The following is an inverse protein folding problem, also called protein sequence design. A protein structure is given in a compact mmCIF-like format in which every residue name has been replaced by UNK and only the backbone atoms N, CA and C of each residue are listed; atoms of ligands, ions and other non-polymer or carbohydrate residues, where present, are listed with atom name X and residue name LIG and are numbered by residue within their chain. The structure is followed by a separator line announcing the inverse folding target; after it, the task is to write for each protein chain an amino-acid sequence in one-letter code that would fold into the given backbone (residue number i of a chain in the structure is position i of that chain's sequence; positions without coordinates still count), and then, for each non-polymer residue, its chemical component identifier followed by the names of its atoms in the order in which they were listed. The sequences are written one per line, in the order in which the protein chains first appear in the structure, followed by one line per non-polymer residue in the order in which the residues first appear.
data_IF_967227681285
#
_entry.id   IF_967227681285
#
_cell.length_a   1.000
_cell.length_b   1.000
_cell.length_c   1.000
_cell.angle_alpha   90.00
_cell.angle_beta   90.00
_cell.angle_gamma   90.00
#
_symmetry.space_group_name_H-M   'P 1'
#
loop_
_entity.id
_entity.type
_entity.pdbx_description
1 polymer ?
#
# COMPACT_ATOMS: atom_id res chain seq x y z
N UNK A 1 -16.10 18.81 2.54
CA UNK A 1 -16.80 17.97 2.95
C UNK A 1 -16.49 16.59 3.96
N UNK A 2 -15.35 16.28 3.98
CA UNK A 2 -14.68 15.16 4.92
C UNK A 2 -15.23 15.70 6.27
N UNK A 3 -14.31 16.56 6.95
CA UNK A 3 -14.70 17.47 8.17
C UNK A 3 -16.15 17.68 8.39
N UNK A 4 -16.86 18.14 7.91
CA UNK A 4 -18.14 18.60 7.43
C UNK A 4 -19.33 17.61 7.84
N UNK A 5 -18.80 16.06 7.22
CA UNK A 5 -19.58 14.96 7.11
C UNK A 5 -19.26 14.19 8.58
N UNK A 6 -18.16 14.15 8.69
CA UNK A 6 -17.68 13.73 10.40
C UNK A 6 -18.50 14.28 11.26
N UNK A 7 -18.97 15.46 11.36
CA UNK A 7 -19.00 15.82 12.31
C UNK A 7 -21.33 16.36 12.08
N UNK A 8 -21.14 15.83 10.96
CA UNK A 8 -22.79 15.40 10.84
C UNK A 8 -22.89 13.36 11.01
N UNK A 9 -22.23 12.88 11.44
CA UNK A 9 -22.30 11.66 11.63
C UNK A 9 -22.63 10.93 10.24
N UNK A 10 -21.83 11.62 9.08
CA UNK A 10 -22.29 10.76 7.63
C UNK A 10 -21.35 10.07 7.06
N UNK A 11 -21.37 8.72 8.01
CA UNK A 11 -20.26 7.54 7.35
C UNK A 11 -19.79 7.61 5.83
N UNK A 12 -20.97 7.05 5.37
CA UNK A 12 -21.00 7.20 3.70
C UNK A 12 -20.24 8.21 3.23
N UNK A 13 -20.76 9.63 3.07
CA UNK A 13 -19.99 10.79 2.57
C UNK A 13 -18.64 10.49 3.16
N UNK A 14 -18.65 10.85 4.07
CA UNK A 14 -16.82 10.81 4.91
C UNK A 14 -16.26 10.14 3.95
N UNK A 15 -16.42 8.55 4.02
CA UNK A 15 -15.83 7.45 3.32
C UNK A 15 -15.31 7.79 2.13
N UNK A 16 -16.30 8.45 0.77
CA UNK A 16 -16.19 8.86 -0.39
C UNK A 16 -15.39 9.70 -0.55
N UNK A 17 -15.28 11.10 0.69
CA UNK A 17 -14.48 12.15 0.31
C UNK A 17 -13.26 11.79 0.92
N UNK A 18 -12.85 10.78 1.62
CA UNK A 18 -11.72 10.33 2.46
C UNK A 18 -10.66 9.11 1.34
N UNK A 19 -11.64 8.67 0.16
CA UNK A 19 -11.45 7.64 -0.78
C UNK A 19 -10.72 8.73 -1.75
N UNK A 20 -11.73 9.93 -2.40
CA UNK A 20 -11.38 10.74 -3.13
C UNK A 20 -10.06 11.70 -3.40
N UNK A 21 -9.74 11.74 -1.58
CA UNK A 21 -8.89 12.94 -0.94
C UNK A 21 -7.39 11.49 -1.35
N UNK A 22 -7.66 10.70 -1.12
CA UNK A 22 -6.12 9.40 -0.77
C UNK A 22 -6.00 8.93 -2.35
N UNK A 23 -6.78 8.88 -2.97
CA UNK A 23 -6.54 8.59 -4.76
C UNK A 23 -6.03 9.70 -5.16
N UNK A 24 -6.23 10.77 -4.64
CA UNK A 24 -5.82 11.78 -5.98
C UNK A 24 -3.74 12.09 -6.11
N UNK A 25 -3.26 12.07 -4.69
CA UNK A 25 -1.89 12.04 -4.83
C UNK A 25 -1.57 10.66 -5.43
N UNK A 26 -2.10 9.65 -5.50
CA UNK A 26 -1.98 8.38 -6.58
C UNK A 26 -2.15 8.72 -8.24
N UNK A 27 -3.19 9.06 -8.23
CA UNK A 27 -3.17 9.60 -9.55
C UNK A 27 -2.07 10.36 -9.84
N UNK A 28 -1.59 11.03 -9.56
CA UNK A 28 -0.47 12.11 -9.82
C UNK A 28 0.83 11.00 -10.07
N UNK A 29 1.14 10.35 -8.84
CA UNK A 29 2.22 9.42 -9.56
C UNK A 29 2.34 7.88 -9.88
N UNK A 30 1.10 7.98 -11.03
CA UNK A 30 0.71 6.62 -11.71
C UNK A 30 1.98 6.52 -12.47
N UNK A 31 2.62 5.45 -13.03
CA UNK A 31 2.89 5.05 -13.80
C UNK A 31 2.21 5.20 -15.29
N UNK A 32 2.72 5.81 -15.90
CA UNK A 32 2.21 6.13 -17.95
C UNK A 32 2.72 4.57 -18.36
N UNK A 33 1.14 3.81 -18.37
CA UNK A 33 1.18 2.38 -19.27
C UNK A 33 1.21 2.59 -20.93
N UNK A 34 2.27 2.20 -21.52
CA UNK A 34 2.76 2.01 -22.80
C UNK A 34 1.37 1.02 -23.54
N UNK A 35 0.62 0.23 -23.14
CA UNK A 35 0.04 -0.21 -23.51
C UNK A 35 -1.52 -0.07 -22.99
N UNK A 36 -2.06 -0.35 -24.17
CA UNK A 36 -3.91 -0.62 -24.72
C UNK A 36 -4.43 -1.75 -24.58
N UNK A 37 -5.58 -1.74 -23.32
CA UNK A 37 -6.21 -2.85 -24.20
C UNK A 37 -7.70 -2.52 -24.46
N UNK A 38 -8.01 -3.71 -25.58
CA UNK A 38 -9.39 -3.71 -26.29
C UNK A 38 -9.71 -4.58 -26.23
N UNK A 39 -11.21 -4.66 -26.91
CA UNK A 39 -11.61 -5.60 -27.71
C UNK A 39 -12.11 -5.20 -29.28
N UNK A 40 -11.54 -6.39 -29.82
CA UNK A 40 -11.05 -6.50 -31.40
C UNK A 40 -12.22 -6.98 -32.45
N UNK A 41 -12.20 -7.17 -33.65
CA UNK A 41 -12.83 -7.91 -34.00
C UNK A 41 -11.66 -8.15 -34.70
N UNK A 42 -11.65 -9.79 -35.58
CA UNK A 42 -10.25 -9.97 -36.41
C UNK A 42 -10.10 -9.06 -37.66
N UNK A 43 -11.48 -8.35 -38.07
CA UNK A 43 -10.96 -7.16 -38.97
C UNK A 43 -10.60 -6.31 -38.64
N UNK A 44 -10.61 -5.54 -37.35
CA UNK A 44 -10.18 -4.43 -36.91
C UNK A 44 -8.20 -4.83 -36.10
N UNK A 45 -8.09 -5.74 -35.62
CA UNK A 45 -7.03 -6.57 -35.83
C UNK A 45 -6.46 -5.99 -36.73
N UNK A 46 -6.57 -6.72 -37.96
CA UNK A 46 -5.45 -6.59 -38.88
C UNK A 46 -5.83 -4.77 -39.75
N UNK A 47 -6.38 -4.18 -39.18
CA UNK A 47 -6.48 -2.79 -39.25
C UNK A 47 -5.51 -2.02 -38.63
N UNK A 48 -4.88 -2.63 -37.59
CA UNK A 48 -4.01 -2.31 -36.29
C UNK A 48 -2.52 -1.39 -36.86
N UNK A 49 -2.43 -0.06 -37.17
CA UNK A 49 -1.29 0.75 -37.42
C UNK A 49 0.03 -0.51 -36.82
N UNK A 50 0.83 -0.10 -38.34
CA UNK A 50 2.61 -0.60 -37.70
C UNK A 50 2.84 0.17 -36.40
N UNK A 51 2.59 1.31 -35.96
CA UNK A 51 2.54 2.39 -34.41
C UNK A 51 2.28 1.29 -33.47
N UNK A 52 1.53 0.71 -33.64
CA UNK A 52 0.76 -0.86 -32.39
C UNK A 52 1.67 -1.99 -32.54
N UNK A 53 1.96 -2.60 -31.64
CA UNK A 53 2.38 -4.18 -31.68
C UNK A 53 1.00 -4.94 -30.54
N UNK A 54 0.58 -5.89 -31.73
CA UNK A 54 -0.09 -7.02 -30.66
C UNK A 54 1.08 -7.75 -30.08
N UNK A 55 0.47 -7.47 -28.50
CA UNK A 55 1.74 -8.07 -27.54
C UNK A 55 0.61 -9.61 -27.00
N UNK A 56 -0.73 -9.40 -27.45
CA UNK A 56 -1.30 -10.51 -26.72
C UNK A 56 -2.81 -10.54 -27.00
N UNK A 57 -2.76 -11.86 -27.81
CA UNK A 57 -4.65 -11.77 -27.96
C UNK A 57 -5.43 -12.66 -27.12
N UNK A 58 -6.34 -12.59 -26.60
CA UNK A 58 -7.29 -13.71 -26.07
C UNK A 58 -8.78 -13.60 -26.97
N UNK A 59 -9.11 -14.87 -27.36
CA UNK A 59 -10.05 -14.74 -28.79
C UNK A 59 -11.35 -15.63 -27.46
N UNK A 60 -12.64 -14.80 -28.30
CA UNK A 60 -13.73 -15.20 -27.03
C UNK A 60 -14.41 -15.12 -28.68
N UNK A 61 -14.74 -16.04 -29.40
CA UNK A 61 -15.37 -16.25 -30.80
C UNK A 61 -14.91 -15.53 -31.68
N UNK A 62 -15.73 -14.31 -32.15
CA UNK A 62 -15.82 -13.17 -33.15
C UNK A 62 -14.99 -12.17 -32.58
N UNK A 63 -14.86 -11.65 -31.06
CA UNK A 63 -14.23 -10.76 -30.60
C UNK A 63 -12.71 -11.64 -29.74
N UNK A 64 -12.39 -10.61 -29.92
CA UNK A 64 -10.71 -10.73 -28.84
C UNK A 64 -10.31 -9.09 -27.73
N UNK A 65 -9.78 -10.07 -27.11
CA UNK A 65 -9.32 -8.63 -25.72
C UNK A 65 -7.37 -9.22 -26.43
N UNK A 66 -7.32 -7.75 -27.15
CA UNK A 66 -6.03 -7.87 -27.60
C UNK A 66 -5.18 -6.82 -26.57
N UNK A 67 -3.78 -6.81 -26.52
CA UNK A 67 -3.01 -5.59 -26.06
C UNK A 67 -2.32 -5.75 -26.83
N UNK A 68 -2.21 -4.04 -27.31
CA UNK A 68 -1.61 -3.38 -27.94
C UNK A 68 -0.41 -2.58 -27.25
N UNK A 69 0.37 -2.39 -27.57
CA UNK A 69 2.07 -1.89 -27.25
C UNK A 69 2.35 -1.03 -28.36
N UNK A 70 2.98 0.09 -27.64
CA UNK A 70 3.36 1.37 -28.74
C UNK A 70 5.06 0.78 -29.47
N UNK A 71 4.74 1.02 -30.45
CA UNK A 71 6.29 1.27 -31.01
C UNK A 71 6.74 2.31 -31.49
N UNK A 72 8.24 2.74 -30.40
CA UNK A 72 8.08 3.62 -30.31
C UNK A 72 9.43 4.27 -31.45
N UNK A 73 10.40 2.76 -31.56
CA UNK A 73 11.52 2.93 -33.03
C UNK A 73 10.57 3.46 -34.01
N UNK A 74 9.58 2.34 -34.36
CA UNK A 74 8.75 2.62 -35.82
C UNK A 74 8.09 4.45 -35.83
N UNK A 75 7.92 4.95 -34.81
CA UNK A 75 7.01 5.55 -34.99
C UNK A 75 8.34 7.05 -35.09
N UNK A 76 9.27 6.42 -34.67
CA UNK A 76 10.66 8.20 -34.66
C UNK A 76 11.34 7.72 -36.24
N UNK A 77 11.57 6.39 -36.63
CA UNK A 77 11.81 6.23 -37.47
C UNK A 77 10.86 7.05 -38.39
N UNK A 78 9.23 6.55 -38.78
CA UNK A 78 8.37 7.57 -40.04
C UNK A 78 7.42 8.69 -39.46
N UNK A 79 7.26 8.98 -38.40
CA UNK A 79 6.48 10.16 -37.59
C UNK A 79 7.28 10.94 -37.06
N UNK A 80 8.63 10.84 -36.69
CA UNK A 80 9.53 11.68 -35.79
C UNK A 80 9.51 11.97 -34.41
N UNK A 81 9.79 12.93 -33.78
CA UNK A 81 9.98 13.34 -32.47
C UNK A 81 8.03 13.89 -31.98
N UNK A 82 7.79 14.83 -33.48
CA UNK A 82 6.69 15.14 -33.23
C UNK A 82 4.91 13.70 -32.97
N UNK A 83 5.02 12.91 -33.84
CA UNK A 83 4.19 11.82 -33.56
C UNK A 83 4.71 11.22 -32.64
N UNK A 84 6.09 10.92 -31.97
CA UNK A 84 6.06 9.86 -30.83
C UNK A 84 5.16 10.85 -29.88
N UNK A 85 5.53 12.02 -29.50
CA UNK A 85 4.74 13.05 -28.29
C UNK A 85 3.47 12.80 -28.59
N UNK A 86 2.69 13.08 -29.81
CA UNK A 86 1.52 13.01 -30.09
C UNK A 86 0.66 11.35 -29.30
N UNK A 87 1.30 10.46 -30.15
CA UNK A 87 0.61 8.49 -29.64
C UNK A 87 1.14 9.00 -27.79
N UNK A 88 2.00 9.34 -27.29
CA UNK A 88 2.31 9.39 -25.97
C UNK A 88 1.79 9.95 -25.10
N UNK A 89 1.17 11.31 -25.23
CA UNK A 89 -0.09 11.98 -24.72
C UNK A 89 -0.86 11.41 -24.88
N UNK A 90 -1.75 11.28 -25.63
CA UNK A 90 -2.95 10.53 -26.11
C UNK A 90 -2.67 9.55 -24.89
N UNK A 91 -2.04 8.56 -25.00
CA UNK A 91 -1.86 7.16 -23.90
C UNK A 91 -1.40 7.95 -22.50
N UNK A 92 -0.76 8.73 -22.11
CA UNK A 92 -0.22 9.77 -21.21
C UNK A 92 -2.01 9.53 -20.21
N UNK A 93 -1.58 9.52 -19.05
CA UNK A 93 -2.28 9.73 -17.86
C UNK A 93 -1.83 11.31 -17.31
N UNK A 94 -3.30 12.08 -17.29
CA UNK A 94 -2.98 13.55 -16.57
C UNK A 94 -1.78 12.75 -14.76
N UNK A 95 -0.84 13.33 -14.82
CA UNK A 95 0.04 12.87 -14.36
C UNK A 95 1.17 13.72 -13.74
N UNK A 96 1.74 14.05 -12.93
CA UNK A 96 2.84 14.95 -12.23
C UNK A 96 3.13 14.60 -11.20
N UNK A 97 4.41 13.44 -11.43
CA UNK A 97 5.10 12.53 -10.47
C UNK A 97 5.83 14.14 -9.22
N UNK A 98 5.99 15.10 -9.49
CA UNK A 98 6.78 15.88 -8.48
C UNK A 98 6.01 15.91 -7.80
N UNK A 99 3.99 15.96 -7.79
CA UNK A 99 3.59 16.53 -6.73
C UNK A 99 3.33 15.42 -5.99
N UNK A 100 3.44 14.02 -6.18
CA UNK A 100 2.87 13.00 -5.68
C UNK A 100 4.31 12.55 -4.67
N UNK A 101 5.47 13.43 -5.56
CA UNK A 101 6.92 13.38 -4.48
C UNK A 101 6.78 14.40 -3.54
N UNK A 102 6.68 15.32 -3.48
CA UNK A 102 6.24 16.08 -2.86
C UNK A 102 5.68 15.86 -1.44
N UNK A 103 4.18 15.78 -1.74
CA UNK A 103 3.16 15.37 -0.74
C UNK A 103 3.89 13.94 -0.06
N UNK A 104 4.08 13.15 -0.36
CA UNK A 104 4.94 11.93 0.13
C UNK A 104 6.59 12.28 1.02
N UNK A 105 6.93 13.44 0.63
CA UNK A 105 8.01 13.92 1.27
C UNK A 105 7.64 14.88 2.41
N UNK A 106 6.47 15.60 2.46
CA UNK A 106 5.85 16.64 3.60
C UNK A 106 5.50 15.50 4.75
N UNK A 107 4.62 14.16 4.15
CA UNK A 107 3.84 13.25 4.46
C UNK A 107 4.91 12.79 5.91
N UNK A 108 6.20 12.37 5.10
CA UNK A 108 7.14 11.96 6.36
C UNK A 108 7.99 12.81 6.85
N UNK A 109 7.74 14.26 6.86
CA UNK A 109 8.44 15.32 7.43
C UNK A 109 7.30 15.46 8.40
N UNK A 110 6.03 15.53 8.44
CA UNK A 110 5.28 15.98 9.40
C UNK A 110 4.99 14.40 10.16
N UNK A 111 4.87 13.02 10.02
CA UNK A 111 5.04 12.33 11.40
C UNK A 111 6.82 12.67 11.92
N UNK A 112 7.83 12.79 11.28
CA UNK A 112 8.71 12.92 11.99
C UNK A 112 9.08 13.60 12.59
N UNK A 113 8.10 14.74 12.47
CA UNK A 113 7.91 15.94 13.46
C UNK A 113 7.47 15.54 14.46
N UNK A 114 6.26 14.74 14.70
CA UNK A 114 5.87 14.12 15.75
C UNK A 114 6.28 13.43 16.41
N UNK A 115 7.48 12.35 16.04
CA UNK A 115 7.96 11.36 16.71
C UNK A 115 9.29 12.42 17.12
N UNK A 116 10.16 13.48 16.49
CA UNK A 116 11.08 14.29 17.66
C UNK A 116 10.60 14.95 18.56
N UNK A 117 8.97 15.40 18.42
CA UNK A 117 8.46 15.77 19.21
C UNK A 117 7.92 14.69 20.84
N UNK A 118 7.75 13.46 20.50
CA UNK A 118 7.64 12.88 21.31
C UNK A 118 8.83 12.08 22.33
N UNK A 119 10.04 12.57 21.16
CA UNK A 119 11.08 12.11 21.95
C UNK A 119 11.49 13.43 22.65
N UNK A 120 11.24 14.68 22.58
CA UNK A 120 11.40 15.84 23.29
C UNK A 120 10.83 15.92 24.89
N UNK A 121 9.56 15.41 24.68
CA UNK A 121 9.12 14.71 26.24
C UNK A 121 9.49 13.61 26.88
N UNK A 122 10.18 13.23 26.04
CA UNK A 122 11.17 11.70 27.03
C UNK A 122 10.38 10.88 27.15
N UNK A 123 9.57 10.51 26.14
CA UNK A 123 8.32 9.41 25.30
C UNK A 123 9.20 8.33 24.40
N UNK A 124 9.03 7.09 24.56
CA UNK A 124 9.78 6.04 23.70
C UNK A 124 8.70 5.50 22.64
N UNK A 125 9.42 5.29 21.45
CA UNK A 125 8.38 5.48 20.24
C UNK A 125 8.28 3.74 20.11
N UNK A 126 7.07 3.03 19.90
CA UNK A 126 7.75 1.50 19.86
C UNK A 126 7.37 1.26 18.26
N UNK A 127 6.53 2.23 17.56
CA UNK A 127 6.04 1.78 16.40
C UNK A 127 5.77 3.12 15.43
N UNK A 128 5.68 2.80 14.10
CA UNK A 128 5.20 3.91 13.01
C UNK A 128 4.93 3.04 11.86
N UNK A 129 3.75 3.70 11.37
CA UNK A 129 3.81 3.25 10.17
C UNK A 129 2.84 4.41 8.94
N UNK A 130 3.73 4.83 7.98
CA UNK A 130 3.21 6.19 6.99
C UNK A 130 2.12 7.20 8.39
N UNK A 131 1.24 7.55 8.82
CA UNK A 131 0.80 8.50 9.09
C UNK A 131 0.63 8.26 10.99
N UNK A 132 0.90 7.15 11.35
CA UNK A 132 0.99 6.37 12.99
C UNK A 132 1.74 6.31 13.54
N UNK A 133 1.98 6.56 14.80
CA UNK A 133 2.92 6.62 15.99
C UNK A 133 2.09 5.92 17.42
N UNK A 134 3.11 4.70 17.84
CA UNK A 134 2.63 4.34 18.98
C UNK A 134 3.88 4.45 20.30
N UNK A 135 3.36 4.74 21.41
CA UNK A 135 4.35 6.15 22.28
C UNK A 135 3.83 4.99 23.81
N UNK A 136 4.61 5.12 24.03
CA UNK A 136 4.41 4.87 26.12
C UNK A 136 3.59 6.23 26.64
N UNK A 137 3.23 6.99 26.22
CA UNK A 137 2.59 8.00 27.06
C UNK A 137 1.73 9.15 25.88
N UNK A 138 0.82 9.74 26.29
CA UNK A 138 0.47 10.66 25.49
C UNK A 138 1.05 12.16 25.09
N UNK A 139 0.53 12.36 24.02
CA UNK A 139 1.18 13.33 23.18
C UNK A 139 -0.29 15.13 23.53
N UNK A 140 0.43 15.95 23.79
CA UNK A 140 -0.30 17.48 24.17
C UNK A 140 -1.33 17.05 23.40
N UNK A 141 -2.62 17.53 24.04
CA UNK A 141 -3.92 17.88 23.33
C UNK A 141 -3.83 18.51 22.35
N UNK A 142 -2.85 19.22 22.17
CA UNK A 142 -2.93 20.45 21.07
C UNK A 142 -2.42 19.96 19.87
N UNK A 143 -2.18 18.69 19.60
CA UNK A 143 -1.25 17.99 18.66
C UNK A 143 -2.22 16.91 18.42
N UNK A 144 -3.48 16.62 18.99
CA UNK A 144 -4.21 15.25 18.53
C UNK A 144 -5.81 15.97 18.66
N UNK A 145 -6.45 15.69 17.64
CA UNK A 145 -7.82 15.78 17.08
C UNK A 145 -8.34 14.89 16.19
N UNK A 146 -9.53 14.16 16.62
CA UNK A 146 -10.19 13.31 15.94
C UNK A 146 -10.87 14.33 14.38
N UNK A 147 -10.94 14.79 14.11
CA UNK A 147 -12.40 15.56 12.94
C UNK A 147 -11.14 16.89 12.60
N UNK A 148 -10.06 17.52 13.10
CA UNK A 148 -9.15 18.40 12.84
C UNK A 148 -7.94 18.14 11.87
N UNK A 149 -7.86 18.34 10.49
CA UNK A 149 -6.75 18.24 9.35
C UNK A 149 -5.53 18.26 9.81
N UNK A 150 -4.65 17.71 9.87
CA UNK A 150 -3.40 17.08 10.28
C UNK A 150 -2.63 17.02 11.90
N UNK A 151 -3.65 17.14 12.31
CA UNK A 151 -3.74 16.60 13.50
C UNK A 151 -3.81 14.87 13.84
N UNK A 152 -3.04 14.42 15.11
CA UNK A 152 -3.48 13.22 15.22
C UNK A 152 -4.25 12.79 16.21
N UNK A 153 -5.23 11.70 15.45
CA UNK A 153 -6.33 10.71 16.23
C UNK A 153 -5.97 9.86 17.13
N UNK A 154 -6.30 10.06 18.39
CA UNK A 154 -6.03 9.14 19.34
C UNK A 154 -7.15 8.14 18.86
N UNK A 155 -6.54 6.65 18.38
CA UNK A 155 -7.27 5.30 17.88
C UNK A 155 -7.59 4.31 19.25
N UNK A 156 -6.34 4.81 20.12
CA UNK A 156 -6.31 2.90 20.81
C UNK A 156 -5.68 3.24 22.07
N UNK A 157 -5.92 2.84 23.25
CA UNK A 157 -5.49 3.26 24.51
C UNK A 157 -5.07 1.21 24.99
N UNK A 158 -3.96 1.27 25.24
CA UNK A 158 -3.55 -0.70 25.47
C UNK A 158 -2.94 -1.07 26.54
N UNK A 159 -2.85 -1.89 27.37
CA UNK A 159 -2.20 -2.46 28.25
C UNK A 159 -1.17 -3.53 27.60
N UNK A 160 -1.06 -3.80 26.57
CA UNK A 160 -0.29 -4.49 25.76
C UNK A 160 0.05 -4.68 24.52
N UNK A 161 1.10 -4.48 23.42
CA UNK A 161 0.97 -4.13 22.08
C UNK A 161 2.58 -5.22 22.05
N UNK A 162 2.20 -6.31 20.90
CA UNK A 162 3.54 -6.65 20.24
C UNK A 162 3.59 -6.29 18.98
N UNK A 163 4.35 -5.77 18.44
CA UNK A 163 5.26 -4.88 17.35
C UNK A 163 6.45 -5.76 16.59
N UNK A 164 5.84 -7.11 16.30
CA UNK A 164 7.00 -8.25 15.38
C UNK A 164 7.90 -7.68 14.36
N UNK A 165 6.86 -7.02 13.13
CA UNK A 165 7.48 -6.78 12.14
C UNK A 165 6.20 -5.77 11.35
N UNK A 166 6.52 -4.56 10.34
CA UNK A 166 6.09 -3.98 9.81
C UNK A 166 4.51 -4.36 9.24
N UNK A 167 3.74 -3.64 9.56
CA UNK A 167 2.18 -3.84 9.37
C UNK A 167 2.10 -5.23 10.19
N UNK A 168 2.58 -5.97 10.96
CA UNK A 168 2.29 -7.41 11.49
C UNK A 168 2.13 -6.75 13.35
N UNK A 169 1.12 -6.49 13.93
CA UNK A 169 1.29 -6.51 15.53
C UNK A 169 -0.01 -6.84 16.18
N UNK A 170 -0.27 -6.83 17.62
CA UNK A 170 -1.32 -7.16 18.28
C UNK A 170 -0.95 -6.22 19.34
N UNK A 171 -2.25 -5.81 19.61
CA UNK A 171 -2.55 -4.87 20.79
C UNK A 171 -3.91 -5.50 21.48
N UNK A 172 -3.75 -5.68 23.00
CA UNK A 172 -4.86 -5.74 23.63
C UNK A 172 -5.04 -4.59 24.65
N UNK A 173 -6.25 -3.86 24.50
CA UNK A 173 -6.92 -2.78 24.83
C UNK A 173 -7.03 -2.86 26.24
N UNK A 174 -7.12 -1.50 26.84
CA UNK A 174 -7.30 -1.45 28.70
C UNK A 174 -9.12 -2.45 28.65
N UNK A 175 -10.03 -2.29 28.32
CA UNK A 175 -11.14 -2.75 27.75
C UNK A 175 -11.48 -4.31 27.28
N UNK A 176 -10.35 -4.76 27.26
CA UNK A 176 -9.99 -6.56 27.11
C UNK A 176 -10.44 -6.36 25.54
N UNK A 177 -10.53 -5.49 24.65
CA UNK A 177 -10.46 -5.79 22.92
C UNK A 177 -9.64 -6.13 22.55
N UNK A 178 -9.31 -7.09 21.69
CA UNK A 178 -8.40 -7.28 20.78
C UNK A 178 -8.16 -7.02 19.44
N UNK A 179 -6.99 -6.09 19.04
CA UNK A 179 -6.96 -5.56 17.73
C UNK A 179 -5.87 -6.45 17.09
N UNK A 180 -5.80 -7.07 16.50
CA UNK A 180 -4.76 -7.86 15.14
C UNK A 180 -4.74 -6.78 14.03
N UNK A 181 -3.38 -7.02 13.56
CA UNK A 181 -3.07 -7.02 12.27
C UNK A 181 -1.94 -8.01 11.86
N UNK A 182 -1.84 -8.24 10.06
CA UNK A 182 -1.29 -9.37 9.84
C UNK A 182 -1.16 -8.70 8.46
N UNK A 183 -0.19 -8.31 7.53
CA UNK A 183 0.31 -8.32 6.41
C UNK A 183 0.03 -9.57 5.45
N UNK A 184 -0.69 -9.80 4.52
CA UNK A 184 -1.04 -11.10 4.07
C UNK A 184 -1.87 -12.06 4.23
N UNK A 185 -2.49 -11.81 5.88
CA UNK A 185 -3.35 -12.55 6.06
C UNK A 185 -4.81 -11.94 6.50
N UNK A 186 -5.93 -12.39 5.93
CA UNK A 186 -7.00 -11.84 6.56
C UNK A 186 -7.63 -12.65 8.19
N UNK A 187 -7.27 -13.50 8.56
CA UNK A 187 -7.86 -13.73 9.73
C UNK A 187 -7.06 -13.28 11.06
N UNK A 188 -7.29 -13.50 12.41
CA UNK A 188 -6.53 -13.16 12.98
C UNK A 188 -6.01 -14.24 13.87
N UNK A 189 -4.80 -13.72 14.44
CA UNK A 189 -3.75 -14.44 15.01
C UNK A 189 -4.48 -14.25 16.73
N UNK A 190 -3.60 -15.17 17.50
CA UNK A 190 -3.69 -15.67 18.61
C UNK A 190 -2.32 -14.94 19.26
N UNK A 191 -2.37 -14.42 20.49
CA UNK A 191 -1.28 -14.11 21.29
C UNK A 191 0.28 -14.62 20.72
N UNK A 192 -0.33 -16.13 21.32
CA UNK A 192 0.70 -17.25 21.31
C UNK A 192 1.31 -17.19 20.20
N UNK A 193 0.23 -17.24 18.90
CA UNK A 193 1.26 -17.15 17.72
C UNK A 193 2.12 -15.94 16.98
N UNK A 194 1.69 -14.78 18.09
CA UNK A 194 2.61 -14.13 17.85
C UNK A 194 3.78 -13.81 18.99
N UNK A 195 4.18 -14.49 19.83
CA UNK A 195 5.03 -14.74 20.46
C UNK A 195 5.73 -15.99 19.79
N UNK A 196 5.45 -16.85 19.24
CA UNK A 196 6.47 -17.86 18.08
C UNK A 196 6.81 -17.09 16.83
N UNK A 197 6.07 -16.13 16.79
CA UNK A 197 6.84 -15.37 15.36
C UNK A 197 8.13 -14.55 16.08
N UNK A 198 7.91 -14.11 17.49
CA UNK A 198 8.75 -13.08 17.95
C UNK A 198 10.37 -14.08 17.86
N UNK A 199 9.61 -15.16 18.49
CA UNK A 199 11.19 -16.51 18.46
C UNK A 199 11.48 -16.91 17.61
N UNK A 200 10.91 -16.96 16.48
CA UNK A 200 11.55 -17.08 15.00
C UNK A 200 11.18 -17.76 14.41
N UNK A 201 9.62 -18.29 14.69
CA UNK A 201 9.67 -19.45 14.32
C UNK A 201 8.60 -18.98 13.31
N UNK A 202 8.11 -19.92 12.44
CA UNK A 202 7.16 -19.77 11.19
C UNK A 202 6.30 -20.09 11.36
N UNK A 203 4.77 -19.63 11.02
CA UNK A 203 3.46 -19.88 11.35
C UNK A 203 3.00 -20.43 10.16
N UNK A 204 2.47 -21.95 9.83
CA UNK A 204 1.74 -22.64 9.03
C UNK A 204 0.22 -21.80 8.97
N UNK A 205 -0.19 -20.99 7.82
CA UNK A 205 -1.58 -20.17 8.08
C UNK A 205 -1.89 -21.04 6.48
N UNK A 206 -3.46 -20.79 6.44
CA UNK A 206 -4.30 -20.74 5.58
C UNK A 206 -5.04 -19.86 5.01
N UNK A 207 -4.84 -19.60 4.00
CA UNK A 207 -5.63 -18.26 3.37
C UNK A 207 -6.23 -18.75 1.85
N UNK A 208 -7.42 -17.57 1.43
CA UNK A 208 -8.36 -18.02 0.71
C UNK A 208 -7.46 -17.17 -0.39
N UNK A 209 -7.31 -17.56 -1.53
CA UNK A 209 -5.93 -17.10 -2.79
C UNK A 209 -7.10 -16.74 -4.04
N UNK A 210 -7.03 -15.42 -3.91
CA UNK A 210 -7.77 -15.32 -5.33
C UNK A 210 -7.02 -15.00 -6.49
N UNK A 211 -7.08 -15.67 -7.58
CA UNK A 211 -6.39 -15.57 -8.67
C UNK A 211 -7.50 -15.56 -10.13
N UNK A 212 -6.79 -14.56 -11.05
CA UNK A 212 -7.66 -14.52 -12.41
C UNK A 212 -6.64 -14.87 -13.25
N UNK A 213 -7.61 -15.25 -14.68
CA UNK A 213 -6.61 -15.33 -15.39
C UNK A 213 -7.48 -14.80 -16.65
N UNK A 214 -7.07 -13.71 -17.43
CA UNK A 214 -8.39 -13.02 -18.73
C UNK A 214 -7.84 -14.13 -19.06
N UNK A 215 -6.81 -14.67 -20.00
CA UNK A 215 -6.35 -15.76 -20.97
C UNK A 215 -7.50 -16.74 -20.81
N UNK A 216 -7.22 -17.01 -19.78
CA UNK A 216 -8.36 -19.16 -19.57
C UNK A 216 -8.80 -18.70 -18.98
N UNK A 217 -9.91 -17.28 -19.16
CA UNK A 217 -11.13 -17.07 -18.99
C UNK A 217 -11.84 -17.55 -17.11
N UNK A 218 -10.82 -17.75 -16.76
CA UNK A 218 -11.36 -17.89 -15.29
C UNK A 218 -11.06 -16.89 -13.70
N UNK A 219 -12.33 -16.84 -13.04
CA UNK A 219 -11.76 -16.53 -11.74
C UNK A 219 -11.65 -17.55 -10.49
N UNK A 220 -10.11 -17.91 -9.98
CA UNK A 220 -10.45 -18.64 -9.45
C UNK A 220 -10.12 -18.68 -7.91
N UNK A 221 -10.98 -18.99 -7.04
CA UNK A 221 -10.77 -18.74 -5.75
C UNK A 221 -10.52 -20.07 -5.12
N UNK A 222 -9.35 -19.98 -4.55
CA UNK A 222 -8.30 -21.51 -3.62
C UNK A 222 -8.52 -21.12 -2.60
N UNK A 223 -9.63 -21.61 -1.51
CA UNK A 223 -9.54 -22.08 -0.22
C UNK A 223 -8.60 -22.69 0.80
N UNK A 224 -8.28 -22.21 1.31
CA UNK A 224 -6.73 -22.82 2.11
C UNK A 224 -5.42 -23.34 1.75
N UNK A 225 -5.80 -22.35 0.69
CA UNK A 225 -4.04 -21.85 0.41
C UNK A 225 -2.87 -22.17 1.19
N UNK A 226 -1.81 -23.11 1.53
CA UNK A 226 -0.68 -22.95 2.62
C UNK A 226 -0.23 -21.51 2.58
N UNK A 227 -0.11 -20.80 3.65
CA UNK A 227 0.73 -19.60 3.97
C UNK A 227 1.66 -19.31 4.84
N UNK A 228 3.09 -19.74 4.53
CA UNK A 228 3.75 -19.35 5.72
C UNK A 228 4.25 -18.03 6.09
N UNK A 229 4.03 -17.58 7.26
CA UNK A 229 4.16 -16.39 7.50
C UNK A 229 5.50 -16.62 8.64
N UNK A 230 6.74 -15.78 8.21
CA UNK A 230 8.48 -15.93 8.79
C UNK A 230 8.49 -14.67 9.02
N UNK A 231 8.98 -14.36 10.54
CA UNK A 231 9.99 -13.17 10.94
C UNK A 231 10.88 -12.59 9.75
N UNK A 232 10.34 -11.54 9.55
CA UNK A 232 11.90 -11.12 8.43
C UNK A 232 11.93 -9.60 8.49
N UNK A 233 12.97 -9.44 8.48
CA UNK A 233 13.62 -7.68 8.40
C UNK A 233 14.30 -7.65 7.34
N UNK A 234 13.99 -6.81 6.42
CA UNK A 234 14.96 -6.90 5.12
C UNK A 234 15.69 -5.31 4.68
N UNK A 235 15.66 -4.68 5.91
CA UNK A 235 16.50 -3.36 6.18
C UNK A 235 16.80 -3.27 7.24
N UNK A 236 16.60 -3.58 8.28
CA UNK A 236 17.29 -3.68 10.16
C UNK A 236 17.54 -4.67 10.41
N UNK A 237 18.07 -4.81 11.28
CA UNK A 237 18.81 -5.85 12.14
C UNK A 237 18.15 -5.78 13.62
N UNK A 238 17.72 -7.23 14.53
CA UNK A 238 17.76 -6.53 15.86
C UNK A 238 18.55 -6.92 16.73
N UNK A 239 18.53 -5.68 17.67
CA UNK A 239 19.68 -5.93 18.86
C UNK A 239 19.60 -6.61 20.33
N UNK A 240 20.09 -7.50 20.69
CA UNK A 240 19.94 -8.00 21.68
C UNK A 240 20.91 -7.31 22.85
N UNK A 241 19.99 -7.76 24.26
CA UNK A 241 21.04 -6.98 25.49
C UNK A 241 22.21 -8.18 25.62
N UNK A 242 23.33 -8.27 26.72
CA UNK A 242 23.47 -9.29 27.41
C UNK A 242 22.57 -10.71 27.77
N UNK A 243 21.17 -10.53 28.05
CA UNK A 243 20.16 -11.37 28.49
C UNK A 243 19.88 -12.13 27.20
N UNK A 244 20.01 -11.98 26.37
CA UNK A 244 19.34 -12.26 25.01
C UNK A 244 18.24 -11.68 24.74
N UNK A 245 17.63 -10.20 25.46
CA UNK A 245 16.47 -9.61 25.14
C UNK A 245 16.29 -8.53 24.01
N UNK A 246 15.81 -8.94 22.94
CA UNK A 246 15.64 -8.03 21.95
C UNK A 246 15.06 -6.70 23.09
N UNK A 247 15.95 -5.67 22.49
CA UNK A 247 15.58 -4.10 22.86
C UNK A 247 15.92 -3.20 21.81
N UNK A 248 15.89 -3.42 20.73
CA UNK A 248 16.29 -2.45 19.59
C UNK A 248 15.69 -3.29 18.17
N UNK A 249 16.22 -1.82 17.37
CA UNK A 249 16.62 -2.14 15.94
C UNK A 249 17.53 -1.42 15.22
N UNK A 250 18.78 -1.99 14.48
CA UNK A 250 19.80 -1.40 13.72
C UNK A 250 19.57 -1.44 12.34
N UNK A 251 19.91 -0.37 11.21
CA UNK A 251 19.61 0.14 9.75
C UNK A 251 20.92 -1.58 9.12
N UNK A 252 20.48 -2.59 8.66
CA UNK A 252 21.50 -3.06 7.60
C UNK A 252 21.86 -2.04 6.95
N UNK A 253 23.70 -1.81 7.32
CA UNK A 253 24.47 -1.55 6.14
C UNK A 253 25.10 -2.36 5.32
N UNK A 254 24.45 -2.47 4.09
CA UNK A 254 25.15 -2.73 3.07
C UNK A 254 26.68 -2.50 2.49
N UNK A 255 27.77 -3.75 2.04
CA UNK A 255 28.89 -3.26 1.51
C UNK A 255 28.67 -2.76 0.64
#
# INVERSE_FOLDING_TARGET
MKVTAQKEGKATIRNLAKLLMNSMYGRFGMHPTLTLHGIYTSKQINKVTPAWKISNEIQFGELSLVTLTLQKEWILENQGIEGLIKHLTNLGNNTNVAIAAAVTAHSRIIINTYKLLALKLGLEIYYSDTDSLVLNGPLPSEYCDSAELGKLKLEYTFKEGLFIMPKVYYLETNEGQIVTKCKGYSGKLTKAQYLELLSGQTLELEITKWSKSLRDSYVRIQSKTPYNLTFSFNKRQQLFNAQGQWVNTAPIILP
#
